data_IF_548815459920
#
_entry.id   IF_548815459920
#
_cell.length_a   1.000
_cell.length_b   1.000
_cell.length_c   1.000
_cell.angle_alpha   90.00
_cell.angle_beta   90.00
_cell.angle_gamma   90.00
#
_symmetry.space_group_name_H-M   'P 1'
#
loop_
_entity.id
_entity.type
_entity.pdbx_description
1 polymer ?
#
# COMPACT_ATOMS: atom_id res chain seq x y z
N UNK A 1 72.27 17.25 10.05
CA UNK A 1 71.47 18.26 9.05
C UNK A 1 71.58 17.22 7.94
N UNK A 2 70.24 16.39 8.02
CA UNK A 2 69.84 15.78 6.20
C UNK A 2 68.43 16.56 6.20
N UNK A 3 67.84 17.08 5.77
CA UNK A 3 66.76 17.96 5.01
C UNK A 3 65.97 16.54 4.52
N UNK A 4 64.64 15.84 4.70
CA UNK A 4 63.71 15.42 4.13
C UNK A 4 62.81 16.38 3.37
N UNK A 5 63.43 16.86 1.72
CA UNK A 5 62.42 17.60 0.51
C UNK A 5 61.30 16.39 0.46
N UNK A 6 60.38 16.90 0.81
CA UNK A 6 58.67 16.25 0.78
C UNK A 6 58.97 16.64 -1.12
N UNK A 7 58.78 15.94 -1.83
CA UNK A 7 58.31 16.03 -3.10
C UNK A 7 56.96 15.76 -3.30
N UNK A 8 56.35 17.14 -3.05
CA UNK A 8 54.97 17.40 -3.30
C UNK A 8 54.46 16.97 -4.92
N UNK A 9 54.00 15.38 -5.38
CA UNK A 9 53.17 14.94 -6.53
C UNK A 9 52.54 16.27 -6.97
N UNK A 10 53.38 16.87 -8.32
CA UNK A 10 52.72 17.76 -9.18
C UNK A 10 51.61 17.57 -9.82
N UNK A 11 50.32 18.14 -9.37
CA UNK A 11 48.70 17.16 -9.80
C UNK A 11 48.77 17.79 -11.29
N UNK A 12 48.06 17.10 -11.97
CA UNK A 12 48.00 17.51 -13.39
C UNK A 12 46.06 18.25 -13.77
N UNK A 13 46.50 18.95 -14.60
CA UNK A 13 45.47 19.70 -14.65
C UNK A 13 44.25 19.16 -15.85
N UNK A 14 43.14 18.94 -15.07
CA UNK A 14 41.95 17.85 -15.22
C UNK A 14 41.70 18.49 -16.97
N UNK A 15 41.42 19.78 -17.20
CA UNK A 15 40.91 19.69 -18.58
C UNK A 15 42.34 19.71 -19.97
N UNK A 16 43.67 20.16 -19.03
CA UNK A 16 44.26 20.35 -20.69
C UNK A 16 46.14 19.50 -19.85
N UNK A 17 46.26 18.79 -18.39
CA UNK A 17 46.81 18.25 -18.30
C UNK A 17 48.63 19.06 -17.17
N UNK A 18 48.33 19.62 -18.14
CA UNK A 18 49.03 21.25 -17.72
C UNK A 18 49.72 20.90 -15.97
N UNK A 19 50.79 21.47 -15.29
CA UNK A 19 50.66 21.46 -13.73
C UNK A 19 49.56 22.53 -13.55
N UNK A 20 48.82 21.60 -12.59
CA UNK A 20 47.82 22.40 -11.62
C UNK A 20 48.13 23.47 -10.72
N UNK A 21 47.14 24.42 -10.20
CA UNK A 21 47.58 24.97 -8.76
C UNK A 21 45.92 25.80 -8.16
N UNK A 22 44.99 25.37 -8.73
CA UNK A 22 43.78 25.64 -8.52
C UNK A 22 42.83 24.73 -8.63
N UNK A 23 42.19 24.80 -7.43
CA UNK A 23 41.45 23.72 -6.65
C UNK A 23 40.00 24.21 -6.86
N UNK A 24 38.79 23.60 -7.15
CA UNK A 24 37.80 23.40 -7.13
C UNK A 24 37.08 23.86 -6.04
N UNK A 25 36.03 25.18 -5.65
CA UNK A 25 36.05 25.15 -4.21
C UNK A 25 34.92 24.10 -3.71
N UNK A 26 34.18 23.79 -4.41
CA UNK A 26 33.17 22.58 -3.92
C UNK A 26 33.79 21.34 -3.67
N UNK A 27 34.67 21.20 -4.27
CA UNK A 27 35.84 19.81 -4.17
C UNK A 27 36.53 19.74 -3.10
N UNK A 28 37.11 20.83 -2.55
CA UNK A 28 37.33 21.47 -1.17
C UNK A 28 36.52 21.21 -0.16
N UNK A 29 35.16 21.63 -0.38
CA UNK A 29 33.96 21.62 0.63
C UNK A 29 33.81 20.52 0.98
N UNK A 30 33.46 18.97 -0.38
CA UNK A 30 33.17 17.86 -0.25
C UNK A 30 34.04 16.87 0.18
N UNK A 31 35.38 17.53 0.72
CA UNK A 31 36.58 17.01 0.89
C UNK A 31 37.16 15.53 -0.30
N UNK A 32 36.21 15.51 -1.42
CA UNK A 32 36.70 14.77 -2.67
C UNK A 32 38.39 15.07 -2.95
N UNK A 33 39.17 13.38 -3.67
CA UNK A 33 39.73 13.73 -4.09
C UNK A 33 40.68 14.78 -4.85
N UNK A 34 41.58 15.02 -5.04
CA UNK A 34 42.44 15.94 -5.79
C UNK A 34 42.71 15.54 -7.11
N UNK A 35 42.82 14.62 -7.45
CA UNK A 35 43.37 13.77 -8.66
C UNK A 35 41.56 13.64 -9.68
N UNK A 36 42.03 14.71 -10.85
CA UNK A 36 40.71 15.33 -11.93
C UNK A 36 39.90 16.63 -11.18
N UNK A 37 40.50 16.95 -10.02
CA UNK A 37 39.93 18.18 -9.69
C UNK A 37 40.86 19.70 -9.28
N UNK A 38 41.55 19.53 -10.19
CA UNK A 38 42.66 20.56 -10.15
C UNK A 38 43.07 21.25 -11.72
N UNK A 39 43.16 22.27 -11.23
CA UNK A 39 43.17 23.08 -12.92
C UNK A 39 44.44 24.26 -12.67
N UNK A 40 44.89 24.35 -13.93
CA UNK A 40 45.97 25.59 -14.04
C UNK A 40 45.66 27.12 -14.49
N UNK A 41 44.77 27.05 -14.85
CA UNK A 41 43.51 28.19 -14.54
C UNK A 41 42.17 28.77 -14.69
N UNK A 42 41.79 29.84 -14.00
CA UNK A 42 40.10 29.87 -13.85
C UNK A 42 39.88 29.38 -15.66
N UNK A 43 40.05 30.08 -16.59
CA UNK A 43 39.22 29.34 -17.99
C UNK A 43 39.45 27.63 -18.18
N UNK A 44 40.68 27.56 -17.76
CA UNK A 44 40.35 25.97 -17.54
C UNK A 44 39.14 25.42 -16.72
N UNK A 45 39.18 25.91 -15.75
CA UNK A 45 38.11 25.27 -14.76
C UNK A 45 36.85 25.94 -15.01
N UNK A 46 36.38 26.83 -15.87
CA UNK A 46 35.41 26.90 -16.22
C UNK A 46 34.94 26.41 -17.66
N UNK A 47 35.78 25.84 -18.45
CA UNK A 47 35.55 25.03 -19.43
C UNK A 47 35.41 23.61 -19.17
N UNK A 48 35.94 22.68 -18.21
CA UNK A 48 35.95 21.91 -17.87
C UNK A 48 34.46 21.79 -16.85
N UNK A 49 33.60 22.84 -16.61
CA UNK A 49 32.44 23.05 -15.54
C UNK A 49 31.36 21.94 -16.34
N UNK A 50 31.18 22.00 -17.14
CA UNK A 50 30.02 21.17 -17.62
C UNK A 50 30.32 19.60 -17.47
N UNK A 51 31.18 19.04 -17.38
CA UNK A 51 31.55 17.73 -17.24
C UNK A 51 32.03 17.58 -15.32
N UNK A 52 32.88 18.51 -15.24
CA UNK A 52 33.43 18.05 -14.11
C UNK A 52 31.79 18.33 -12.43
N UNK A 53 31.04 19.22 -12.91
CA UNK A 53 29.55 19.70 -12.26
C UNK A 53 29.18 18.02 -11.87
N UNK A 54 28.80 17.01 -12.48
CA UNK A 54 29.07 15.89 -12.52
C UNK A 54 29.27 15.17 -11.08
N UNK A 55 30.44 15.22 -10.76
CA UNK A 55 31.42 14.54 -9.97
C UNK A 55 30.75 15.26 -8.70
N UNK A 56 30.47 16.14 -8.80
CA UNK A 56 29.33 16.65 -6.89
C UNK A 56 28.13 16.11 -7.17
N UNK A 57 27.72 15.82 -7.83
CA UNK A 57 26.16 14.70 -8.33
C UNK A 57 26.38 13.86 -7.82
N UNK A 58 27.60 13.06 -8.45
CA UNK A 58 27.94 11.55 -7.96
C UNK A 58 28.50 11.71 -6.60
N UNK A 59 29.13 12.53 -6.46
CA UNK A 59 28.81 13.00 -4.61
C UNK A 59 27.90 12.96 -3.25
N UNK A 60 26.90 13.70 -3.91
CA UNK A 60 26.02 13.77 -3.28
C UNK A 60 25.00 12.03 -3.55
N UNK A 61 25.11 12.06 -4.84
CA UNK A 61 24.18 10.89 -4.64
C UNK A 61 24.86 9.72 -3.84
N UNK A 62 26.45 9.48 -4.06
CA UNK A 62 26.89 8.55 -3.04
C UNK A 62 26.68 8.71 -1.41
N UNK A 63 26.44 9.67 -0.78
CA UNK A 63 26.67 10.26 0.12
C UNK A 63 24.85 9.53 0.78
N UNK A 64 24.27 10.35 -0.77
CA UNK A 64 22.82 9.81 0.03
C UNK A 64 22.42 8.13 0.11
N UNK A 65 23.35 7.55 -0.98
CA UNK A 65 23.22 5.51 -0.79
C UNK A 65 24.16 5.16 0.20
N UNK A 66 24.76 6.10 1.29
CA UNK A 66 25.34 4.95 2.42
C UNK A 66 24.82 5.82 3.53
N UNK A 67 24.32 6.96 3.73
CA UNK A 67 23.50 7.19 5.33
C UNK A 67 22.49 7.38 5.00
N UNK A 68 21.46 7.25 4.05
CA UNK A 68 20.15 7.79 4.58
C UNK A 68 19.40 6.69 5.72
N UNK A 69 19.42 5.65 5.95
CA UNK A 69 19.25 4.24 6.48
C UNK A 69 19.28 4.77 8.14
N UNK A 70 20.79 5.39 8.70
CA UNK A 70 20.89 5.41 9.82
C UNK A 70 20.78 6.57 10.60
N UNK A 71 20.83 7.84 9.60
CA UNK A 71 20.46 9.66 10.59
C UNK A 71 18.63 9.50 10.67
N UNK A 72 17.75 9.26 9.38
CA UNK A 72 16.29 8.62 9.79
C UNK A 72 16.13 8.59 10.72
N UNK A 73 16.57 7.38 10.88
CA UNK A 73 16.48 5.72 11.90
C UNK A 73 16.53 6.56 13.07
N UNK A 74 17.42 7.36 13.46
CA UNK A 74 17.73 7.87 14.59
C UNK A 74 16.77 9.11 15.56
N UNK A 75 16.58 9.50 14.44
CA UNK A 75 15.65 10.67 14.98
C UNK A 75 13.83 10.30 15.09
N UNK A 76 13.60 9.18 13.98
CA UNK A 76 12.36 8.56 14.39
C UNK A 76 12.14 7.80 15.76
N UNK A 77 13.17 7.28 15.54
CA UNK A 77 13.31 6.19 17.01
C UNK A 77 13.34 7.02 18.32
N UNK A 78 13.87 8.42 18.74
CA UNK A 78 13.37 9.10 19.43
C UNK A 78 12.27 9.46 19.46
N UNK A 79 11.84 10.07 18.38
CA UNK A 79 10.07 9.81 18.51
C UNK A 79 9.10 9.00 18.49
N UNK A 80 9.68 7.14 19.05
CA UNK A 80 9.13 6.22 19.11
C UNK A 80 8.41 5.69 18.12
N UNK A 81 8.93 6.22 16.91
CA UNK A 81 8.93 5.43 15.14
C UNK A 81 9.52 4.06 15.67
N UNK A 82 9.40 3.10 15.47
CA UNK A 82 9.69 1.33 15.55
C UNK A 82 9.50 0.90 14.67
N UNK A 83 10.25 -0.20 13.76
CA UNK A 83 9.70 -1.28 12.69
C UNK A 83 8.19 -1.98 13.63
N UNK A 84 7.71 -2.56 12.82
CA UNK A 84 5.98 -3.58 13.45
C UNK A 84 6.95 -4.94 13.30
N UNK A 85 6.53 -5.85 14.25
CA UNK A 85 6.81 -7.00 14.03
C UNK A 85 5.61 -8.07 14.89
N UNK A 86 5.42 -8.88 14.98
CA UNK A 86 5.09 -10.33 15.77
C UNK A 86 3.23 -10.02 15.26
N UNK A 87 3.17 -9.57 13.87
CA UNK A 87 1.74 -9.41 14.66
C UNK A 87 1.07 -7.58 14.51
N UNK A 88 2.29 -6.71 15.08
CA UNK A 88 1.89 -5.22 16.05
C UNK A 88 2.01 -5.88 17.46
N UNK A 89 2.13 -6.97 17.94
CA UNK A 89 2.68 -7.22 19.14
C UNK A 89 4.02 -6.41 19.87
N UNK A 90 4.63 -6.49 18.63
CA UNK A 90 6.32 -6.14 19.34
C UNK A 90 6.65 -5.10 18.16
N UNK A 91 8.10 -4.34 18.58
CA UNK A 91 8.49 -2.76 17.99
C UNK A 91 9.76 -3.24 18.18
N UNK A 92 10.92 -2.69 17.02
CA UNK A 92 12.02 -2.91 17.23
C UNK A 92 12.77 -1.71 16.58
N UNK A 93 13.95 -1.47 17.22
CA UNK A 93 14.70 0.05 16.70
C UNK A 93 15.67 -0.19 15.19
N UNK A 94 15.16 -1.97 15.02
CA UNK A 94 16.32 -2.58 14.03
C UNK A 94 15.25 -3.06 12.45
N UNK A 95 15.67 -2.47 11.65
CA UNK A 95 15.00 -3.48 10.39
C UNK A 95 15.11 -4.80 10.49
N UNK A 96 14.01 -5.63 10.59
CA UNK A 96 14.02 -6.64 10.55
C UNK A 96 14.75 -7.41 9.56
N UNK A 97 15.22 -8.76 9.91
CA UNK A 97 15.98 -9.64 8.46
C UNK A 97 14.83 -10.49 7.95
N UNK A 98 15.01 -9.96 6.12
CA UNK A 98 14.08 -11.13 5.83
C UNK A 98 14.73 -11.09 4.29
N UNK A 99 14.77 -12.39 3.28
CA UNK A 99 15.05 -12.47 1.97
C UNK A 99 13.72 -11.39 1.37
N UNK A 100 14.11 -10.08 1.39
CA UNK A 100 13.01 -9.16 0.22
C UNK A 100 12.96 -9.61 -0.69
N UNK A 101 11.43 -10.03 -1.61
CA UNK A 101 11.30 -10.56 -2.62
C UNK A 101 11.26 -9.39 -4.12
N UNK A 102 11.48 -8.27 -3.49
CA UNK A 102 11.40 -6.88 -4.33
C UNK A 102 12.19 -5.70 -4.12
N UNK A 103 11.74 -4.64 -3.82
CA UNK A 103 12.25 -3.12 -4.05
C UNK A 103 12.15 -2.93 -2.48
N UNK A 104 10.56 -3.00 -2.21
CA UNK A 104 10.38 -2.44 -1.08
C UNK A 104 10.96 -2.95 0.36
N UNK A 105 10.72 -1.76 1.63
CA UNK A 105 11.42 -2.03 2.43
C UNK A 105 10.30 -1.30 3.80
N UNK A 106 10.34 -2.39 4.59
CA UNK A 106 9.16 -1.50 5.96
C UNK A 106 9.97 -0.63 6.01
N UNK A 107 8.90 0.39 6.87
CA UNK A 107 10.18 1.66 7.76
C UNK A 107 9.45 1.59 9.05
N UNK A 108 9.75 2.59 10.27
CA UNK A 108 9.34 2.60 11.11
C UNK A 108 7.68 3.12 10.86
N UNK A 109 6.71 2.44 12.34
CA UNK A 109 5.47 3.03 11.94
C UNK A 109 5.08 3.70 13.45
N UNK A 110 4.23 5.12 13.22
CA UNK A 110 4.00 5.96 14.43
C UNK A 110 3.39 4.74 14.93
N UNK A 111 3.01 5.52 16.62
CA UNK A 111 2.05 4.99 17.83
C UNK A 111 0.71 4.63 17.47
N UNK A 112 0.09 3.46 18.01
CA UNK A 112 -1.35 3.78 17.46
C UNK A 112 -2.15 4.77 17.77
N UNK A 113 -3.15 5.26 16.82
CA UNK A 113 -4.01 6.17 17.04
C UNK A 113 -5.04 6.03 17.92
N UNK A 114 -5.55 6.94 18.77
CA UNK A 114 -6.67 6.72 20.08
C UNK A 114 -7.99 6.98 19.38
N UNK A 115 -8.33 6.20 19.41
CA UNK A 115 -10.30 6.19 19.10
C UNK A 115 -10.89 6.61 20.05
N UNK A 116 -11.86 8.22 20.46
CA UNK A 116 -12.07 8.67 21.07
C UNK A 116 -13.19 7.60 21.85
N UNK A 117 -13.57 8.07 23.16
CA UNK A 117 -14.84 7.10 23.94
C UNK A 117 -16.38 6.83 23.71
N UNK A 118 -16.48 7.52 23.42
CA UNK A 118 -17.91 7.88 22.67
C UNK A 118 -17.97 7.25 21.21
N UNK A 119 -17.28 6.87 20.59
CA UNK A 119 -17.44 5.84 19.34
C UNK A 119 -17.40 4.47 19.17
N UNK A 120 -18.07 4.20 19.33
CA UNK A 120 -19.09 2.03 19.26
C UNK A 120 -17.79 1.77 18.77
N UNK A 121 -17.34 0.31 19.34
CA UNK A 121 -16.39 -0.32 19.28
C UNK A 121 -16.73 -1.46 19.12
N UNK A 122 -15.91 -2.41 17.91
CA UNK A 122 -16.43 -3.92 17.67
C UNK A 122 -15.88 -4.39 19.12
N UNK A 123 -15.86 -5.72 19.08
CA UNK A 123 -15.31 -6.72 20.34
C UNK A 123 -13.40 -6.85 20.45
N UNK A 124 -13.22 -6.65 19.48
CA UNK A 124 -11.49 -6.50 19.42
C UNK A 124 -10.76 -5.29 19.32
N UNK A 125 -11.72 -4.49 19.77
CA UNK A 125 -10.92 -3.26 19.63
C UNK A 125 -10.17 -3.08 20.76
N UNK A 126 -10.30 -3.29 22.13
CA UNK A 126 -8.77 -2.82 23.31
C UNK A 126 -8.26 -4.55 23.07
N UNK A 127 -8.40 -5.61 23.02
CA UNK A 127 -7.69 -6.62 23.44
C UNK A 127 -7.20 -7.13 22.06
N UNK A 128 -7.12 -7.44 20.61
CA UNK A 128 -7.32 -7.36 19.54
C UNK A 128 -7.24 -8.55 19.56
N UNK A 129 -8.21 -9.37 19.64
CA UNK A 129 -9.11 -10.98 19.47
C UNK A 129 -10.30 -10.41 18.85
N UNK A 130 -10.71 -11.03 17.83
CA UNK A 130 -12.57 -11.22 17.58
C UNK A 130 -12.95 -12.36 18.77
N UNK A 131 -13.54 -12.00 19.29
CA UNK A 131 -14.05 -13.21 20.30
C UNK A 131 -15.05 -14.06 19.41
N UNK A 132 -16.34 -12.83 18.89
CA UNK A 132 -17.87 -12.88 18.55
C UNK A 132 -16.89 -14.05 17.19
N UNK A 133 -16.32 -13.10 16.42
CA UNK A 133 -16.03 -14.16 14.54
C UNK A 133 -15.73 -15.30 14.70
N UNK A 134 -15.03 -16.06 15.53
CA UNK A 134 -14.55 -17.18 15.07
C UNK A 134 -15.30 -18.77 15.63
N UNK A 135 -16.16 -17.78 16.87
CA UNK A 135 -17.48 -18.40 17.42
C UNK A 135 -19.05 -18.50 16.82
N UNK A 136 -19.03 -17.84 15.84
CA UNK A 136 -20.62 -17.46 14.99
C UNK A 136 -20.41 -18.15 14.30
N UNK A 137 -22.05 -18.62 14.44
CA UNK A 137 -22.86 -19.56 13.15
C UNK A 137 -22.90 -18.94 11.55
N UNK A 138 -22.30 -17.67 11.63
CA UNK A 138 -22.14 -16.87 10.08
C UNK A 138 -21.08 -16.89 9.81
N UNK A 139 -19.77 -18.08 10.26
CA UNK A 139 -18.68 -19.00 9.68
C UNK A 139 -19.42 -19.71 8.98
N UNK A 140 -20.65 -20.21 8.82
CA UNK A 140 -20.97 -21.47 8.22
C UNK A 140 -21.99 -21.09 7.28
N UNK A 141 -22.68 -20.00 8.12
CA UNK A 141 -24.30 -19.66 7.04
C UNK A 141 -24.17 -18.31 6.50
N UNK A 142 -24.46 -18.41 5.24
CA UNK A 142 -24.25 -16.56 4.55
C UNK A 142 -25.63 -16.25 5.29
N UNK A 143 -25.91 -15.11 5.79
CA UNK A 143 -26.46 -14.25 6.13
C UNK A 143 -27.62 -13.96 5.30
N UNK A 144 -28.66 -14.01 5.53
CA UNK A 144 -29.69 -13.32 4.85
C UNK A 144 -30.45 -12.03 5.66
N UNK A 145 -29.60 -11.12 5.37
CA UNK A 145 -30.01 -9.31 5.89
C UNK A 145 -31.36 -9.30 6.04
N UNK A 146 -31.85 -8.93 7.56
CA UNK A 146 -33.12 -7.95 7.67
C UNK A 146 -33.32 -6.88 6.62
N UNK A 147 -34.14 -6.21 6.59
CA UNK A 147 -34.48 -4.66 6.17
C UNK A 147 -33.96 -3.69 7.18
N UNK A 148 -33.52 -3.81 8.35
CA UNK A 148 -32.87 -2.75 9.07
C UNK A 148 -31.01 -3.05 9.03
N UNK A 149 -30.67 -4.15 9.27
CA UNK A 149 -29.58 -4.79 8.86
C UNK A 149 -28.63 -4.06 7.71
N UNK A 150 -29.87 -4.12 6.35
CA UNK A 150 -29.63 -3.73 4.87
C UNK A 150 -29.44 -2.09 4.89
N UNK A 151 -30.57 -1.16 5.73
CA UNK A 151 -29.92 0.24 5.37
C UNK A 151 -28.62 0.59 6.29
N UNK A 152 -28.17 0.02 7.61
CA UNK A 152 -27.48 0.39 8.39
C UNK A 152 -26.45 -0.46 7.56
N UNK A 153 -25.99 -1.06 6.62
CA UNK A 153 -25.35 -1.42 5.59
C UNK A 153 -24.99 -0.70 4.56
N UNK A 154 -25.93 0.12 4.21
CA UNK A 154 -26.06 1.50 3.11
C UNK A 154 -25.20 2.48 3.50
N UNK A 155 -25.50 2.90 5.20
CA UNK A 155 -24.96 4.06 5.72
C UNK A 155 -23.53 3.80 5.86
N UNK A 156 -23.45 2.68 6.75
CA UNK A 156 -22.14 2.15 6.74
C UNK A 156 -20.89 2.72 5.31
N UNK A 157 -21.58 1.45 4.52
CA UNK A 157 -20.36 1.50 3.24
C UNK A 157 -20.47 3.02 2.67
N UNK A 158 -21.47 3.61 2.57
CA UNK A 158 -21.16 5.18 2.38
C UNK A 158 -20.51 6.07 2.77
N UNK A 159 -20.19 5.65 4.12
CA UNK A 159 -19.34 6.21 5.28
C UNK A 159 -17.46 5.69 4.91
N UNK A 160 -17.79 4.38 4.51
CA UNK A 160 -16.50 3.95 3.89
C UNK A 160 -15.45 4.26 2.51
N UNK A 161 -16.87 4.54 1.85
CA UNK A 161 -16.44 5.45 0.56
C UNK A 161 -15.64 6.82 0.47
N UNK A 162 -16.80 7.54 1.77
CA UNK A 162 -16.04 8.85 2.00
C UNK A 162 -14.66 8.99 2.38
N UNK A 163 -14.79 8.11 3.01
CA UNK A 163 -12.98 7.99 3.90
C UNK A 163 -12.21 7.45 2.63
N UNK A 164 -12.29 6.68 2.02
CA UNK A 164 -11.76 6.25 0.73
C UNK A 164 -11.66 7.35 0.10
N UNK A 165 -12.23 7.75 -0.58
CA UNK A 165 -12.03 9.28 -1.08
C UNK A 165 -11.42 10.40 -0.65
N UNK A 166 -11.45 10.70 1.11
CA UNK A 166 -10.30 11.48 1.49
C UNK A 166 -9.09 10.73 1.68
N UNK A 167 -8.75 9.95 1.55
CA UNK A 167 -7.37 9.09 1.59
C UNK A 167 -6.92 9.93 0.01
N UNK A 168 -8.02 8.96 -1.22
CA UNK A 168 -7.32 9.17 -2.64
C UNK A 168 -7.33 10.88 -2.87
N UNK A 169 -7.78 11.34 -2.30
CA UNK A 169 -7.68 12.89 -2.45
C UNK A 169 -6.05 13.68 -1.89
N UNK A 170 -5.36 12.86 -1.52
CA UNK A 170 -3.84 13.29 -1.04
C UNK A 170 -2.78 12.20 -1.70
N UNK A 171 -3.27 10.98 -2.30
CA UNK A 171 -2.32 10.70 -2.92
C UNK A 171 -1.19 11.08 -4.24
N UNK A 172 -0.23 11.28 -3.34
CA UNK A 172 0.76 12.18 -4.89
C UNK A 172 2.35 11.77 -4.29
N UNK A 173 3.45 11.65 -4.95
CA UNK A 173 4.58 11.66 -4.37
C UNK A 173 5.12 12.54 -3.18
N UNK A 174 6.05 11.82 -2.40
CA UNK A 174 6.45 12.40 -1.01
C UNK A 174 5.35 12.22 0.06
N UNK A 175 4.15 12.05 0.39
CA UNK A 175 3.37 11.34 1.28
C UNK A 175 3.78 10.77 1.84
N UNK A 176 3.52 10.05 3.02
CA UNK A 176 3.66 9.25 3.61
C UNK A 176 2.65 8.05 3.75
N UNK A 177 2.85 6.84 3.60
CA UNK A 177 1.88 5.92 3.86
C UNK A 177 1.00 5.85 5.48
N UNK A 178 1.91 6.27 6.69
CA UNK A 178 1.33 6.92 7.65
C UNK A 178 0.47 7.95 7.76
N UNK A 179 0.76 8.77 6.87
CA UNK A 179 -0.11 10.25 6.34
C UNK A 179 -1.27 9.75 5.86
N UNK A 180 -1.51 8.74 5.16
CA UNK A 180 -2.79 8.48 4.79
C UNK A 180 -3.30 7.64 5.59
N UNK A 181 -2.99 7.01 6.49
CA UNK A 181 -3.99 6.15 7.61
C UNK A 181 -3.93 7.21 8.49
N UNK A 182 -3.23 8.47 9.00
CA UNK A 182 -3.82 9.28 9.73
C UNK A 182 -5.21 10.22 9.24
N UNK A 183 -5.12 10.21 7.78
CA UNK A 183 -6.44 10.83 7.23
C UNK A 183 -7.71 9.86 7.13
N UNK A 184 -7.31 8.45 6.71
CA UNK A 184 -8.30 7.52 7.25
C UNK A 184 -8.84 7.36 8.39
N UNK A 185 -8.08 7.47 9.26
CA UNK A 185 -8.32 7.34 10.81
C UNK A 185 -9.18 8.56 11.13
N UNK A 186 -8.91 10.18 10.74
CA UNK A 186 -9.57 11.60 11.30
C UNK A 186 -10.67 11.29 10.62
N UNK A 187 -10.89 10.70 9.10
CA UNK A 187 -12.37 10.67 8.81
C UNK A 187 -13.00 9.66 9.15
N UNK A 188 -12.76 8.26 9.92
CA UNK A 188 -14.05 7.58 9.99
C UNK A 188 -13.93 7.82 11.81
N UNK A 189 -13.17 8.41 12.45
CA UNK A 189 -13.77 9.36 13.64
C UNK A 189 -14.68 10.49 13.43
N UNK A 190 -14.53 11.56 12.25
CA UNK A 190 -15.43 12.56 12.18
C UNK A 190 -16.64 11.74 11.58
N UNK A 191 -16.96 11.02 11.04
CA UNK A 191 -18.18 10.30 10.73
C UNK A 191 -18.54 9.62 11.86
N UNK A 192 -18.57 9.50 13.09
CA UNK A 192 -18.51 8.59 14.01
C UNK A 192 -18.60 7.18 14.21
N UNK A 193 -17.77 6.68 13.14
CA UNK A 193 -17.51 5.61 12.70
C UNK A 193 -15.78 5.17 13.49
N UNK A 194 -15.50 3.61 13.68
CA UNK A 194 -14.58 3.15 14.06
C UNK A 194 -14.03 2.22 13.19
N UNK A 195 -12.23 2.71 12.54
CA UNK A 195 -11.57 2.10 11.47
C UNK A 195 -11.54 0.50 12.02
N UNK A 196 -12.50 -0.22 11.34
CA UNK A 196 -12.10 -1.50 11.80
C UNK A 196 -10.78 -2.54 11.91
N UNK A 197 -9.84 -1.90 10.84
CA UNK A 197 -8.54 -2.74 10.76
C UNK A 197 -7.87 -2.53 12.30
N UNK A 198 -8.12 -1.37 13.25
CA UNK A 198 -7.54 -1.08 14.40
C UNK A 198 -7.58 -1.78 15.27
N UNK A 199 -6.67 -2.50 15.84
CA UNK A 199 -6.04 -3.40 16.95
C UNK A 199 -6.77 -5.29 16.01
N UNK A 200 -7.92 -5.03 15.12
CA UNK A 200 -7.83 -6.46 14.62
C UNK A 200 -6.55 -7.38 14.07
N UNK A 201 -6.75 -8.70 15.46
CA UNK A 201 -5.74 -9.19 15.10
C UNK A 201 -4.32 -8.97 15.33
N UNK A 202 -4.62 -7.52 16.64
CA UNK A 202 -3.26 -6.61 16.62
C UNK A 202 -2.74 -5.59 15.44
N UNK A 203 -3.61 -5.71 14.37
CA UNK A 203 -2.94 -4.86 13.40
C UNK A 203 -3.14 -2.81 14.24
N UNK A 204 -1.85 -2.84 13.30
CA UNK A 204 -1.19 -1.45 14.80
C UNK A 204 -1.92 -0.21 13.83
N UNK A 205 -2.51 -0.48 12.65
CA UNK A 205 -3.26 0.63 11.70
C UNK A 205 -4.36 0.74 11.36
N UNK A 206 -5.04 1.77 10.97
CA UNK A 206 -6.26 2.39 10.72
C UNK A 206 -7.34 1.51 9.41
N UNK A 207 -5.77 1.57 8.06
CA UNK A 207 -5.96 0.88 6.99
C UNK A 207 -4.85 0.28 6.52
N UNK A 208 -5.43 -0.51 5.50
CA UNK A 208 -3.90 -1.19 4.63
C UNK A 208 -3.46 -0.39 3.68
N UNK A 209 -2.29 0.10 3.65
CA UNK A 209 -1.72 0.62 2.06
C UNK A 209 -0.43 -0.40 1.50
N UNK A 210 -0.95 -1.00 0.41
CA UNK A 210 -0.61 -1.73 0.15
C UNK A 210 0.30 -1.23 -1.37
N UNK A 211 1.78 -1.25 -1.34
CA UNK A 211 2.72 -0.38 -2.24
C UNK A 211 3.25 -1.31 -3.24
N UNK A 212 3.21 -1.55 -4.38
CA UNK A 212 3.78 -1.98 -5.42
C UNK A 212 3.57 -3.56 -5.29
N UNK A 213 4.70 -4.50 -4.43
CA UNK A 213 5.14 -5.65 -4.54
C UNK A 213 4.46 -6.42 -3.64
N UNK A 214 3.61 -5.20 -2.92
CA UNK A 214 2.44 -5.83 -1.84
C UNK A 214 1.32 -5.90 -2.35
N UNK A 215 0.87 -7.08 -2.32
CA UNK A 215 -0.68 -8.28 -2.35
C UNK A 215 -1.73 -7.29 -1.74
N UNK A 216 -1.46 -6.90 0.01
CA UNK A 216 -2.78 -6.66 0.62
C UNK A 216 -1.93 -6.89 1.83
N UNK A 217 -2.91 -6.17 3.10
CA UNK A 217 -2.16 -6.13 4.41
C UNK A 217 -1.08 -5.45 4.56
N UNK A 218 -0.35 -4.28 3.75
CA UNK A 218 0.60 -3.50 4.17
C UNK A 218 0.21 -3.01 5.07
N UNK A 219 1.40 -2.57 6.15
CA UNK A 219 1.07 -1.38 7.32
C UNK A 219 1.45 -0.06 7.13
N UNK A 220 0.69 0.72 7.30
CA UNK A 220 0.76 2.19 6.99
C UNK A 220 2.41 2.56 7.83
N UNK A 221 3.48 3.02 6.99
CA UNK A 221 4.57 3.58 7.78
C UNK A 221 5.34 4.94 7.10
N UNK A 222 6.72 5.19 7.95
CA UNK A 222 7.25 6.33 7.23
C UNK A 222 7.43 6.58 5.84
N UNK A 223 7.32 5.35 5.32
CA UNK A 223 7.84 5.37 3.75
C UNK A 223 6.79 6.50 3.32
N UNK A 224 7.74 7.17 2.48
CA UNK A 224 7.17 8.18 1.48
C UNK A 224 7.03 7.22 0.03
N UNK A 225 5.63 7.64 -0.22
CA UNK A 225 5.22 6.93 -2.24
C UNK A 225 6.36 7.94 -2.77
N UNK A 226 6.46 7.47 -4.00
CA UNK A 226 7.43 7.71 -5.30
C UNK A 226 6.86 8.21 -6.09
N UNK A 227 7.37 8.52 -7.09
CA UNK A 227 6.51 8.62 -8.58
C UNK A 227 6.94 7.39 -9.58
N UNK A 228 5.75 7.14 -9.86
CA UNK A 228 5.75 5.36 -10.51
C UNK A 228 5.56 4.66 -9.60
N UNK A 229 4.82 4.75 -8.36
CA UNK A 229 4.59 3.77 -7.65
C UNK A 229 2.94 3.30 -8.41
N UNK A 230 2.35 2.52 -7.41
CA UNK A 230 1.13 1.83 -7.74
C UNK A 230 0.83 1.64 -6.22
N UNK A 231 -0.55 1.93 -5.43
CA UNK A 231 -0.64 1.48 -4.03
C UNK A 231 -2.25 1.61 -3.57
N UNK A 232 -2.50 0.62 -3.28
CA UNK A 232 -4.11 0.08 -2.61
C UNK A 232 -3.99 0.96 -1.24
N UNK A 233 -5.24 1.18 -1.26
CA UNK A 233 -5.59 2.02 0.07
C UNK A 233 -6.83 0.88 0.24
N UNK A 234 -6.65 0.53 1.60
CA UNK A 234 -8.40 -0.65 1.66
C UNK A 234 -8.57 -0.13 3.04
N UNK A 235 -10.25 -0.01 3.44
CA UNK A 235 -10.52 0.59 4.33
C UNK A 235 -12.22 -0.01 4.33
N UNK A 236 -11.94 -0.32 5.62
CA UNK A 236 -12.83 -0.72 6.58
C UNK A 236 -13.57 0.25 7.40
N UNK A 237 -14.87 0.67 7.84
CA UNK A 237 -15.91 0.94 8.86
C UNK A 237 -16.28 0.28 9.93
N UNK A 238 -16.13 0.36 10.70
CA UNK A 238 -17.45 0.06 11.57
C UNK A 238 -18.71 0.83 12.16
N UNK A 239 -19.92 0.99 11.97
CA UNK A 239 -20.67 1.97 12.46
C UNK A 239 -22.15 1.12 12.38
N UNK A 240 -22.72 1.84 13.40
CA UNK A 240 -24.14 1.52 13.78
C UNK A 240 -24.21 -0.29 13.78
N UNK A 241 -23.20 -0.96 14.31
CA UNK A 241 -23.11 -2.26 14.70
C UNK A 241 -22.88 -3.33 13.55
N UNK A 242 -22.25 -2.38 12.43
CA UNK A 242 -22.25 -3.41 11.15
C UNK A 242 -20.54 -2.58 10.64
N UNK A 243 -19.65 -3.34 9.63
CA UNK A 243 -18.61 -3.19 8.72
C UNK A 243 -18.74 -3.06 7.66
N UNK A 244 -18.37 -1.80 6.76
CA UNK A 244 -18.58 -1.56 5.41
C UNK A 244 -16.83 -1.54 4.38
N UNK A 245 -17.18 -2.09 3.55
CA UNK A 245 -15.49 -2.54 3.02
C UNK A 245 -15.12 -2.20 1.46
N UNK A 246 -14.02 -1.85 1.50
CA UNK A 246 -13.63 -1.10 0.00
C UNK A 246 -12.06 -0.69 0.16
N UNK A 247 -11.60 -1.52 -1.39
CA UNK A 247 -10.70 -0.66 -1.83
C UNK A 247 -10.06 -0.19 -2.92
N UNK A 248 -9.43 0.47 -3.18
CA UNK A 248 -8.99 1.19 -4.62
C UNK A 248 -7.08 1.04 -4.95
N UNK A 249 -7.02 0.89 -5.70
CA UNK A 249 -4.99 0.69 -6.50
C UNK A 249 -4.74 1.94 -6.94
N UNK A 250 -4.60 3.31 -6.90
CA UNK A 250 -4.16 4.29 -6.90
C UNK A 250 -2.38 4.17 -7.73
N UNK A 251 -2.58 5.34 -8.81
CA UNK A 251 -1.50 5.65 -9.49
C UNK A 251 -0.59 6.86 -8.34
N UNK A 252 0.53 6.60 -8.22
CA UNK A 252 1.51 7.77 -8.01
C UNK A 252 2.25 8.43 -8.89
N UNK A 253 1.66 9.75 -9.21
CA UNK A 253 2.48 10.26 -10.65
C UNK A 253 2.51 10.14 -11.20
N UNK A 254 3.51 9.46 -12.23
CA UNK A 254 3.76 9.12 -13.27
C UNK A 254 4.23 7.37 -13.79
N UNK A 255 3.04 6.90 -13.50
CA UNK A 255 3.04 5.55 -13.72
C UNK A 255 3.39 4.94 -15.18
N UNK A 256 4.19 3.72 -15.55
CA UNK A 256 4.37 3.09 -16.67
C UNK A 256 3.21 2.21 -16.95
N UNK A 257 3.56 1.96 -18.23
CA UNK A 257 2.40 1.68 -19.02
C UNK A 257 1.68 0.03 -18.83
N UNK A 258 2.67 -0.85 -17.71
CA UNK A 258 2.76 -2.18 -17.60
C UNK A 258 1.70 -1.94 -16.30
N UNK A 259 2.09 -1.34 -15.17
CA UNK A 259 1.29 -0.68 -14.35
C UNK A 259 0.16 -0.01 -14.36
N UNK A 260 -0.19 0.73 -15.84
CA UNK A 260 -2.04 1.42 -16.01
C UNK A 260 -2.42 0.23 -16.45
N UNK A 261 -1.95 -1.07 -16.89
CA UNK A 261 -2.45 -2.37 -17.59
C UNK A 261 -2.97 -3.14 -16.30
N UNK A 262 -2.30 -3.46 -15.33
CA UNK A 262 -2.47 -4.32 -14.10
C UNK A 262 -3.44 -3.45 -13.12
N UNK A 263 -3.40 -2.21 -13.58
CA UNK A 263 -4.55 -1.71 -12.60
C UNK A 263 -6.02 -1.47 -13.24
N UNK A 264 -6.04 -1.57 -14.42
CA UNK A 264 -7.23 -1.02 -15.42
C UNK A 264 -7.87 -3.24 -15.55
N UNK A 265 -6.71 -3.58 -15.67
CA UNK A 265 -7.18 -5.06 -15.63
C UNK A 265 -7.72 -5.68 -14.01
N UNK A 266 -7.16 -5.38 -13.15
CA UNK A 266 -7.65 -5.30 -12.09
C UNK A 266 -9.19 -4.82 -12.00
N UNK A 267 -9.37 -3.85 -12.18
CA UNK A 267 -10.51 -2.75 -11.77
C UNK A 267 -11.72 -3.94 -12.81
N UNK A 268 -11.44 -4.31 -14.38
CA UNK A 268 -12.38 -5.08 -14.78
C UNK A 268 -12.71 -6.43 -14.48
N UNK A 269 -11.79 -7.28 -14.16
CA UNK A 269 -11.84 -8.45 -12.80
C UNK A 269 -12.51 -8.20 -11.83
N UNK A 270 -12.95 -7.13 -11.36
CA UNK A 270 -13.94 -6.78 -10.28
C UNK A 270 -15.62 -6.38 -11.22
N UNK A 271 -15.41 -5.39 -11.72
CA UNK A 271 -16.44 -5.44 -12.54
C UNK A 271 -17.62 -6.52 -13.45
N UNK A 272 -16.73 -7.30 -13.86
CA UNK A 272 -17.13 -8.36 -14.22
C UNK A 272 -17.65 -9.33 -13.73
N UNK A 273 -17.03 -9.34 -12.37
CA UNK A 273 -17.50 -10.34 -11.35
C UNK A 273 -18.74 -9.96 -11.11
N UNK A 274 -18.66 -8.26 -10.63
CA UNK A 274 -19.99 -7.94 -9.95
C UNK A 274 -21.05 -8.14 -11.19
N UNK A 275 -21.07 -8.22 -12.14
CA UNK A 275 -21.97 -7.96 -13.82
C UNK A 275 -22.76 -9.42 -13.89
N UNK A 276 -22.41 -10.28 -12.77
CA UNK A 276 -22.58 -11.71 -12.83
C UNK A 276 -23.41 -11.41 -11.57
N UNK A 277 -23.15 -11.06 -10.43
CA UNK A 277 -23.72 -11.12 -9.47
C UNK A 277 -26.11 -10.98 -8.98
N UNK A 278 -26.22 -12.03 -9.04
CA UNK A 278 -28.05 -12.39 -8.82
C UNK A 278 -28.25 -13.39 -7.90
N UNK A 279 -29.30 -13.46 -7.50
CA UNK A 279 -29.97 -14.83 -7.09
C UNK A 279 -29.93 -15.97 -8.22
N UNK A 280 -29.12 -17.06 -7.53
CA UNK A 280 -29.27 -18.22 -8.15
C UNK A 280 -27.46 -18.30 -8.19
N UNK A 281 -26.98 -17.75 -8.77
CA UNK A 281 -25.99 -17.73 -9.03
C UNK A 281 -24.73 -17.89 -8.31
N UNK A 282 -23.65 -19.11 -8.36
CA UNK A 282 -22.90 -19.97 -7.14
C UNK A 282 -21.63 -18.79 -6.94
N UNK A 283 -21.14 -18.80 -5.67
CA UNK A 283 -20.33 -18.32 -5.55
C UNK A 283 -18.76 -18.43 -6.44
N UNK A 284 -18.67 -19.76 -6.40
CA UNK A 284 -17.49 -20.13 -7.37
C UNK A 284 -17.37 -19.49 -8.35
N UNK A 285 -18.21 -19.32 -9.17
CA UNK A 285 -18.71 -18.74 -10.53
C UNK A 285 -17.66 -17.03 -10.87
N UNK A 286 -17.63 -16.39 -9.46
CA UNK A 286 -16.63 -15.07 -9.47
C UNK A 286 -15.26 -15.09 -10.01
N UNK A 287 -14.85 -16.19 -9.11
CA UNK A 287 -13.40 -16.96 -9.12
C UNK A 287 -13.31 -17.35 -10.49
N UNK A 288 -14.32 -17.87 -11.42
CA UNK A 288 -14.44 -18.50 -13.09
C UNK A 288 -14.07 -17.02 -13.74
N UNK A 289 -14.58 -15.99 -13.45
CA UNK A 289 -15.26 -14.76 -14.27
C UNK A 289 -13.78 -13.99 -13.77
N UNK A 290 -13.31 -13.42 -13.45
CA UNK A 290 -12.20 -13.23 -12.55
C UNK A 290 -10.62 -13.61 -13.27
N UNK A 291 -10.59 -15.32 -12.88
CA UNK A 291 -9.37 -16.29 -13.45
C UNK A 291 -9.11 -16.03 -15.30
N UNK A 292 -10.38 -15.98 -15.38
CA UNK A 292 -10.35 -16.11 -16.98
C UNK A 292 -10.24 -14.76 -17.51
N UNK A 293 -10.62 -13.34 -16.91
CA UNK A 293 -9.98 -12.07 -18.04
C UNK A 293 -8.56 -11.83 -16.96
N UNK A 294 -8.03 -11.64 -15.81
CA UNK A 294 -6.79 -12.17 -15.52
C UNK A 294 -5.71 -12.80 -16.08
N UNK A 295 -6.33 -14.07 -16.58
CA UNK A 295 -4.90 -14.78 -17.30
C UNK A 295 -5.32 -14.42 -18.89
N UNK A 296 -6.26 -14.00 -19.79
CA UNK A 296 -6.12 -13.09 -20.99
C UNK A 296 -5.13 -12.04 -21.16
N UNK A 297 -5.06 -11.39 -20.31
CA UNK A 297 -4.47 -10.18 -20.07
C UNK A 297 -2.68 -10.80 -19.41
N UNK A 298 -2.29 -12.00 -19.13
CA UNK A 298 -1.44 -12.58 -18.99
C UNK A 298 -0.55 -12.18 -17.78
N UNK A 299 -1.69 -11.75 -17.06
CA UNK A 299 -1.73 -11.87 -15.42
C UNK A 299 -2.11 -13.08 -14.52
N UNK A 300 -1.45 -12.92 -13.22
CA UNK A 300 -1.92 -13.96 -12.73
C UNK A 300 -2.68 -13.90 -11.22
N UNK A 301 -3.92 -14.35 -10.69
CA UNK A 301 -4.69 -14.23 -9.53
C UNK A 301 -4.03 -14.90 -8.18
N UNK A 302 -4.16 -14.00 -7.24
CA UNK A 302 -3.42 -14.57 -6.01
C UNK A 302 -4.81 -15.64 -5.30
N UNK A 303 -3.85 -16.85 -4.50
CA UNK A 303 -4.95 -17.66 -4.00
C UNK A 303 -5.13 -17.67 -2.60
N UNK A 304 -4.47 -17.10 -2.06
CA UNK A 304 -3.90 -17.52 -0.11
C UNK A 304 -5.38 -16.23 0.34
N UNK A 305 -5.67 -15.53 -0.45
CA UNK A 305 -6.32 -14.53 -0.06
C UNK A 305 -8.28 -14.60 -0.77
N UNK A 306 -9.39 -14.14 -0.19
CA UNK A 306 -10.43 -14.22 -1.04
C UNK A 306 -11.66 -13.19 -0.26
N UNK A 307 -12.49 -13.14 -1.02
CA UNK A 307 -13.46 -12.16 -0.28
C UNK A 307 -14.17 -12.85 0.49
N UNK A 308 -15.40 -12.32 1.39
CA UNK A 308 -15.73 -12.58 2.59
C UNK A 308 -17.27 -12.16 3.04
N UNK A 309 -17.78 -12.98 3.62
CA UNK A 309 -19.11 -12.17 3.60
C UNK A 309 -19.22 -11.45 4.97
N UNK A 310 -19.77 -9.99 5.05
CA UNK A 310 -19.76 -8.80 5.73
C UNK A 310 -21.12 -8.35 6.52
N UNK A 311 -20.77 -7.86 7.57
CA UNK A 311 -22.19 -7.31 8.31
C UNK A 311 -21.79 -6.79 9.67
N UNK A 312 -22.29 -7.63 10.30
CA UNK A 312 -22.14 -7.07 12.11
C UNK A 312 -20.82 -8.08 12.51
N UNK A 313 -19.98 -8.85 11.57
CA UNK A 313 -18.95 -9.39 11.80
C UNK A 313 -18.38 -8.57 10.14
N UNK A 314 -16.91 -8.39 10.73
CA UNK A 314 -15.84 -7.88 9.98
C UNK A 314 -15.66 -9.15 8.81
N UNK A 315 -15.37 -10.54 8.89
CA UNK A 315 -15.35 -11.06 7.80
C UNK A 315 -16.20 -12.91 8.53
N UNK A 316 -16.84 -13.33 7.56
CA UNK A 316 -17.69 -14.10 7.42
C UNK A 316 -18.40 -15.23 6.38
N UNK A 317 -18.98 -15.86 6.45
CA UNK A 317 -19.29 -16.50 5.05
C UNK A 317 -20.03 -15.88 4.15
N UNK A 318 -20.20 -16.05 3.00
CA UNK A 318 -18.84 -17.11 2.05
C UNK A 318 -17.73 -16.44 2.14
N UNK A 319 -16.73 -17.64 1.91
CA UNK A 319 -15.35 -17.53 1.46
C UNK A 319 -15.91 -17.05 0.11
N UNK A 320 -15.29 -16.36 -0.80
CA UNK A 320 -15.20 -16.54 -2.43
C UNK A 320 -14.08 -16.08 -2.83
N UNK A 321 -13.52 -17.36 -3.28
CA UNK A 321 -11.99 -17.18 -4.11
C UNK A 321 -12.25 -16.61 -5.40
N UNK A 322 -10.76 -16.10 -5.63
CA UNK A 322 -11.05 -15.06 -6.78
C UNK A 322 -10.28 -16.20 -7.94
N UNK A 323 -10.32 -17.48 -7.84
CA UNK A 323 -9.34 -18.07 -8.77
C UNK A 323 -10.30 -19.01 -9.18
N UNK A 324 -10.00 -19.89 -10.79
CA UNK A 324 -10.96 -20.58 -11.36
C UNK A 324 -10.62 -21.69 -10.80
N UNK A 325 -11.93 -22.68 -10.84
CA UNK A 325 -11.63 -24.25 -10.22
C UNK A 325 -12.01 -24.27 -8.72
N UNK A 326 -12.19 -22.92 -8.31
CA UNK A 326 -12.69 -23.25 -6.66
C UNK A 326 -13.90 -23.99 -6.34
N UNK A 327 -13.52 -24.10 -4.98
CA UNK A 327 -14.83 -25.13 -4.58
C UNK A 327 -15.49 -24.36 -3.42
N UNK A 328 -15.76 -23.01 -3.83
CA UNK A 328 -16.14 -22.86 -2.90
C UNK A 328 -17.77 -22.89 -3.08
N UNK A 329 -18.90 -22.99 -1.64
CA UNK A 329 -19.82 -23.62 -1.27
C UNK A 329 -21.00 -21.77 -1.34
N UNK A 330 -22.15 -22.77 -2.14
CA UNK A 330 -23.28 -21.99 -1.87
C UNK A 330 -23.88 -21.29 -3.17
N UNK A 331 -25.15 -20.83 -3.03
CA UNK A 331 -25.59 -20.21 -3.97
C UNK A 331 -26.17 -18.54 -3.87
N UNK A 332 -25.85 -17.30 -4.42
CA UNK A 332 -26.29 -16.13 -4.25
C UNK A 332 -27.95 -16.30 -3.99
N UNK A 333 -28.24 -15.57 -2.68
CA UNK A 333 -29.90 -15.03 -2.32
C UNK A 333 -29.92 -13.66 -1.89
N UNK A 334 -31.14 -13.44 -2.39
CA UNK A 334 -31.40 -11.72 -2.45
C UNK A 334 -31.26 -11.27 -0.90
N UNK A 335 -30.84 -10.31 -0.27
CA UNK A 335 -30.32 -9.44 1.33
C UNK A 335 -28.83 -10.60 1.61
N UNK A 336 -28.24 -11.02 1.09
CA UNK A 336 -26.83 -11.60 1.54
C UNK A 336 -26.05 -10.20 0.91
N UNK A 337 -24.87 -9.74 1.99
CA UNK A 337 -23.76 -9.01 1.54
C UNK A 337 -22.77 -9.63 1.81
N UNK A 338 -21.68 -9.44 1.00
CA UNK A 338 -20.45 -9.56 0.93
C UNK A 338 -19.16 -8.75 -0.19
N UNK A 339 -18.19 -9.00 0.11
CA UNK A 339 -17.12 -8.55 -0.57
C UNK A 339 -16.41 -9.54 -1.87
N UNK A 340 -16.33 -8.87 -3.13
CA UNK A 340 -15.53 -9.48 -4.04
C UNK A 340 -14.00 -8.23 -4.06
N UNK A 341 -12.94 -8.94 -4.07
CA UNK A 341 -11.71 -7.60 -3.45
C UNK A 341 -10.06 -8.29 -4.35
N UNK A 342 -10.51 -8.87 -5.82
CA UNK A 342 -9.87 -9.91 -6.73
C UNK A 342 -8.33 -8.58 -6.22
N UNK A 343 -7.29 -9.81 -6.13
CA UNK A 343 -5.76 -9.34 -5.85
C UNK A 343 -5.22 -9.90 -7.51
N UNK A 344 -4.88 -9.61 -8.17
CA UNK A 344 -3.81 -9.37 -9.62
C UNK A 344 -2.52 -9.15 -9.57
N UNK A 345 -1.67 -9.96 -9.88
CA UNK A 345 -0.62 -10.08 -9.94
C UNK A 345 0.03 -9.67 -11.62
N UNK A 346 1.29 -9.13 -11.93
CA UNK A 346 2.16 -9.05 -13.01
C UNK A 346 2.95 -9.92 -13.20
N UNK A 347 2.92 -11.08 -11.98
CA UNK A 347 4.62 -12.27 -11.75
C UNK A 347 3.35 -13.35 -11.74
N UNK A 348 3.62 -13.98 -11.07
CA UNK A 348 3.05 -15.17 -10.44
C UNK A 348 2.70 -15.41 -9.25
N UNK A 349 0.93 -15.91 -8.66
CA UNK A 349 0.50 -15.85 -7.90
C UNK A 349 0.59 -16.01 -6.40
N UNK A 350 1.96 -16.47 -6.24
CA UNK A 350 2.43 -17.31 -4.99
C UNK A 350 2.91 -16.21 -4.17
N UNK A 351 2.30 -16.23 -3.15
CA UNK A 351 2.80 -14.79 -1.87
C UNK A 351 4.10 -15.46 -1.07
N UNK A 352 4.48 -14.56 -0.26
CA UNK A 352 5.07 -14.66 1.16
C UNK A 352 4.75 -13.69 2.02
N UNK A 353 4.36 -13.81 3.60
CA UNK A 353 4.43 -13.06 4.54
C UNK A 353 5.51 -12.55 4.86
N UNK A 354 5.46 -10.75 5.02
CA UNK A 354 6.76 -9.98 5.83
C UNK A 354 7.19 -10.72 7.38
N UNK A 355 8.13 -10.50 7.96
CA UNK A 355 8.11 -10.62 10.06
C UNK A 355 7.04 -10.16 10.39
N UNK A 356 6.58 -9.33 9.81
CA UNK A 356 5.76 -8.21 10.92
C UNK A 356 4.17 -8.94 10.96
N UNK A 357 3.96 -10.27 10.06
CA UNK A 357 3.04 -11.43 10.17
C UNK A 357 1.67 -10.45 9.87
N UNK A 358 1.59 -9.62 8.74
CA UNK A 358 0.91 -9.02 7.97
C UNK A 358 1.21 -8.95 6.45
N UNK A 359 1.92 -8.09 6.26
CA UNK A 359 1.98 -7.47 5.09
C UNK A 359 2.77 -8.50 4.05
N UNK A 360 1.83 -9.00 3.04
CA UNK A 360 1.94 -9.94 2.18
C UNK A 360 2.20 -9.62 0.77
N UNK A 361 3.03 -9.89 0.05
CA UNK A 361 3.90 -10.02 -1.19
C UNK A 361 4.21 -11.04 -1.67
N UNK A 362 4.27 -10.89 -3.40
CA UNK A 362 4.48 -11.53 -4.36
C UNK A 362 6.00 -12.19 -4.35
N UNK A 363 6.05 -13.50 -4.63
CA UNK A 363 7.05 -14.29 -4.38
C UNK A 363 8.47 -13.65 -5.26
N UNK A 364 8.06 -12.96 -6.55
CA UNK A 364 8.66 -12.57 -7.64
C UNK A 364 9.21 -11.28 -7.92
N UNK A 365 8.16 -10.48 -6.29
CA UNK A 365 8.84 -9.20 -5.99
C UNK A 365 7.94 -8.11 -7.48
N UNK A 366 7.47 -8.83 -8.37
CA UNK A 366 6.46 -7.97 -9.18
C UNK A 366 5.28 -7.06 -8.83
N UNK A 367 4.84 -6.41 -9.48
CA UNK A 367 3.57 -5.20 -8.89
C UNK A 367 2.51 -6.62 -8.90
N UNK A 368 1.48 -5.75 -7.90
CA UNK A 368 0.15 -6.55 -7.54
C UNK A 368 -1.02 -4.97 -7.49
N UNK A 369 -1.97 -5.31 -7.90
CA UNK A 369 -3.02 -4.72 -7.45
C UNK A 369 -4.62 -4.93 -7.11
N UNK A 370 -5.01 -4.26 -6.50
CA UNK A 370 -6.64 -4.75 -5.76
C UNK A 370 -7.53 -3.73 -6.01
N UNK A 371 -9.13 -4.24 -6.24
CA UNK A 371 -9.81 -3.38 -6.05
C UNK A 371 -11.17 -4.34 -5.06
N UNK A 372 -11.68 -3.64 -4.56
CA UNK A 372 -13.21 -4.12 -3.64
C UNK A 372 -14.47 -3.15 -3.77
N UNK A 373 -15.13 -4.23 -3.37
CA UNK A 373 -16.05 -3.57 -2.98
C UNK A 373 -16.97 -4.61 -2.23
N UNK A 374 -18.17 -3.69 -1.19
CA UNK A 374 -19.30 -4.58 -0.77
C UNK A 374 -20.26 -4.83 -1.49
N UNK A 375 -20.73 -5.82 -1.41
CA UNK A 375 -22.29 -6.02 -2.57
C UNK A 375 -23.21 -6.59 -1.59
N UNK A 376 -24.44 -6.01 -1.85
CA UNK A 376 -26.03 -6.39 -1.66
C UNK A 376 -26.52 -7.18 -2.31
N UNK A 377 -26.67 -8.31 -2.29
CA UNK A 377 -27.69 -9.24 -3.51
C UNK A 377 -28.91 -8.87 -3.34
N UNK A 378 -29.82 -8.08 -4.37
CA UNK A 378 -31.24 -8.06 -4.60
C UNK A 378 -32.19 -8.94 -5.22
N UNK A 379 -33.25 -8.44 -5.19
CA UNK A 379 -34.11 -9.39 -5.81
C UNK A 379 -33.96 -10.36 -7.41
N UNK A 380 -33.60 -9.16 -8.22
CA UNK A 380 -32.98 -9.02 -9.58
C UNK A 380 -31.42 -9.01 -10.06
N UNK A 381 -30.61 -8.56 -9.05
CA UNK A 381 -29.40 -8.36 -9.30
C UNK A 381 -28.80 -8.06 -8.48
N UNK A 382 -27.55 -6.70 -8.15
CA UNK A 382 -26.70 -6.10 -7.17
C UNK A 382 -27.08 -4.83 -6.71
N UNK A 383 -26.36 -4.30 -5.99
CA UNK A 383 -26.83 -3.48 -4.95
C UNK A 383 -24.96 -3.25 -4.70
N UNK A 384 -24.12 -2.32 -5.52
CA UNK A 384 -23.06 -1.72 -5.07
C UNK A 384 -22.96 -0.96 -3.87
N UNK A 385 -23.04 -1.44 -2.47
CA UNK A 385 -23.25 -0.16 -1.02
C UNK A 385 -21.73 0.39 -1.45
N UNK A 386 -20.75 0.28 -1.52
CA UNK A 386 -19.33 1.40 -1.75
C UNK A 386 -19.19 1.69 -2.94
N UNK A 387 -20.19 1.61 -4.10
CA UNK A 387 -19.76 2.74 -5.18
C UNK A 387 -19.82 4.32 -5.00
N UNK A 388 -18.61 4.45 -6.28
CA UNK A 388 -18.34 5.83 -6.35
C UNK A 388 -19.72 6.73 -6.07
N UNK A 389 -19.69 8.05 -5.28
CA UNK A 389 -20.28 9.04 -5.53
C UNK A 389 -19.91 9.98 -6.62
N UNK A 390 -20.70 10.82 -6.79
CA UNK A 390 -20.72 12.30 -7.68
C UNK A 390 -19.09 12.92 -7.53
N UNK A 391 -18.91 13.30 -5.69
CA UNK A 391 -17.61 13.87 -5.13
C UNK A 391 -16.99 13.15 -4.83
N UNK A 392 -16.83 11.90 -5.85
CA UNK A 392 -15.03 10.72 -5.44
C UNK A 392 -14.18 11.24 -6.63
N UNK A 393 -13.46 11.19 -6.49
CA UNK A 393 -12.14 12.03 -7.01
C UNK A 393 -12.04 11.49 -8.50
N UNK A 394 -11.93 12.29 -9.71
CA UNK A 394 -11.71 11.23 -10.86
C UNK A 394 -9.83 11.20 -11.08
N UNK A 395 -10.00 10.04 -10.49
CA UNK A 395 -8.46 9.74 -10.55
C UNK A 395 -8.13 8.65 -11.39
N UNK A 396 -9.22 8.05 -12.58
CA UNK A 396 -9.20 6.59 -13.18
C UNK A 396 -9.68 7.19 -14.54
N UNK A 397 -8.48 6.98 -15.53
CA UNK A 397 -8.62 7.67 -16.96
C UNK A 397 -10.01 6.91 -17.83
N UNK A 398 -10.38 5.52 -17.28
CA UNK A 398 -11.49 4.82 -17.93
C UNK A 398 -12.49 5.27 -17.39
N UNK A 399 -12.99 5.81 -16.40
CA UNK A 399 -13.86 6.25 -15.49
C UNK A 399 -14.75 7.41 -16.05
N UNK A 400 -13.47 8.63 -16.90
CA UNK A 400 -14.15 9.79 -17.30
C UNK A 400 -15.22 9.65 -18.73
N UNK A 401 -15.55 9.01 -18.99
CA UNK A 401 -16.81 8.62 -20.03
C UNK A 401 -17.95 8.58 -20.00
#
# INVERSE_FOLDING_TARGET
>A
MAGGSDVAEALSCAQCGKPAHLQCPKCVELKLPREGAAFCTQDCFKASWSSHKSVHLKAKLSALGTSAAGEQDSHLASEGWLYCLRKGQSRSPKLPHFDWTGTLRPYPISIKRIVPAHIDKPDWAVVGIPKVEPNSDLQHVVEIKTPDQIERMRETCRIAREVLDAAARMIRPGVTTDEIDRVVHEATIDAGGYPSPLNYYFFPKSCCTSVNEVICHGIPDARKLEDGDIVNVDVTVYYKGVHGDLNETYFVGNVDEASRQLVQCTYECLDKAISIVKPGVRFREIGEVINRHALMSGLSVVKSYCGHGIGELFHCAPNIPHYGRNKAVGVMKAGQTFTIEPMINAGVWRDRMWPDGWTVVTVDGKRSAQFEHTLLVTETGVEVLTARLPSSPNVFPWLSK
#
